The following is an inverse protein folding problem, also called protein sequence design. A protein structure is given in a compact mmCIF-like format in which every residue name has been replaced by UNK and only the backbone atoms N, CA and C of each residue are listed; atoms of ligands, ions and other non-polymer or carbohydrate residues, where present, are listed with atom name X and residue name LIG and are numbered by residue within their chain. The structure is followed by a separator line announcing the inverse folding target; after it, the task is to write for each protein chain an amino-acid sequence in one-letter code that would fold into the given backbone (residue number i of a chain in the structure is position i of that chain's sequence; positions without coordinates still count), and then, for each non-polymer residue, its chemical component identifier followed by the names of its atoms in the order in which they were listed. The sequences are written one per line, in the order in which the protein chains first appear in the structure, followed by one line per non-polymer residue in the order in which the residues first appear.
data_IF_397928954914
#
_entry.id   IF_397928954914
#
_cell.length_a   1.000
_cell.length_b   1.000
_cell.length_c   1.000
_cell.angle_alpha   90.00
_cell.angle_beta   90.00
_cell.angle_gamma   90.00
#
_symmetry.space_group_name_H-M   'P 1'
#
loop_
_entity.id
_entity.type
_entity.pdbx_description
1 polymer ?
#
# COMPACT_ATOMS: atom_id res chain seq x y z
N UNK A 1 -66.40 -7.75 -64.73
CA UNK A 1 -67.18 -6.06 -65.29
C UNK A 1 -66.74 -5.52 -63.99
N UNK A 2 -66.27 -4.45 -64.26
CA UNK A 2 -65.76 -3.56 -63.06
C UNK A 2 -65.78 -4.06 -61.45
N UNK A 3 -64.79 -2.82 -60.68
CA UNK A 3 -64.33 -2.08 -61.16
C UNK A 3 -63.67 -1.25 -60.14
N UNK A 4 -62.71 -0.24 -59.74
CA UNK A 4 -61.51 0.22 -58.71
C UNK A 4 -62.29 0.93 -58.08
N UNK A 5 -62.22 1.09 -56.80
CA UNK A 5 -62.19 2.38 -55.76
C UNK A 5 -61.22 2.30 -54.79
N UNK A 6 -60.39 3.19 -54.29
CA UNK A 6 -59.94 3.75 -53.54
C UNK A 6 -60.34 3.67 -51.96
N UNK A 7 -59.19 3.43 -51.04
CA UNK A 7 -59.22 4.30 -49.93
C UNK A 7 -60.43 4.58 -48.83
N UNK A 8 -59.76 3.83 -47.64
CA UNK A 8 -59.88 4.56 -46.39
C UNK A 8 -59.18 4.40 -45.04
N UNK A 9 -58.33 5.20 -44.74
CA UNK A 9 -57.69 5.71 -43.56
C UNK A 9 -58.28 4.89 -42.45
N UNK A 10 -57.96 4.05 -41.56
CA UNK A 10 -58.48 4.10 -39.82
C UNK A 10 -56.48 4.14 -39.36
N UNK A 11 -56.59 5.56 -38.58
CA UNK A 11 -56.14 5.42 -37.40
C UNK A 11 -55.98 4.55 -36.13
N UNK A 12 -55.45 3.63 -36.26
CA UNK A 12 -55.16 2.91 -34.83
C UNK A 12 -53.91 2.93 -34.23
N UNK A 13 -54.10 3.68 -32.82
CA UNK A 13 -53.60 3.75 -31.53
C UNK A 13 -53.50 2.83 -31.39
N UNK A 14 -52.17 2.09 -30.68
CA UNK A 14 -52.13 1.13 -30.17
C UNK A 14 -50.77 0.56 -29.73
N UNK A 15 -50.36 1.09 -28.38
CA UNK A 15 -49.53 0.05 -27.54
C UNK A 15 -47.83 0.21 -27.60
N UNK A 16 -46.80 1.28 -27.35
CA UNK A 16 -45.50 1.18 -27.19
C UNK A 16 -45.68 0.09 -26.11
N UNK A 17 -45.41 -0.93 -26.31
CA UNK A 17 -44.43 -1.84 -24.55
C UNK A 17 -43.46 -2.12 -24.73
N UNK A 18 -43.11 -0.92 -23.89
CA UNK A 18 -42.13 -0.80 -23.34
C UNK A 18 -41.49 -1.82 -22.47
N UNK A 19 -40.64 -2.80 -22.76
CA UNK A 19 -39.93 -3.73 -22.05
C UNK A 19 -39.06 -2.95 -21.13
N UNK A 20 -39.42 -3.39 -20.50
CA UNK A 20 -38.91 -2.51 -18.66
C UNK A 20 -37.63 -4.13 -18.76
N UNK A 21 -35.86 -4.06 -19.31
CA UNK A 21 -34.64 -4.39 -18.79
C UNK A 21 -34.64 -4.89 -17.12
N UNK A 22 -34.69 -5.36 -16.76
CA UNK A 22 -34.40 -5.76 -15.19
C UNK A 22 -33.04 -6.15 -15.22
N UNK A 23 -32.07 -4.94 -15.36
CA UNK A 23 -30.51 -4.97 -15.27
C UNK A 23 -30.28 -5.79 -13.49
N UNK A 24 -30.24 -7.04 -13.27
CA UNK A 24 -29.54 -7.41 -12.25
C UNK A 24 -27.88 -7.21 -11.81
N UNK A 25 -28.32 -5.85 -11.25
CA UNK A 25 -26.96 -5.12 -10.17
C UNK A 25 -26.36 -6.07 -10.01
N UNK A 26 -25.49 -7.18 -10.24
CA UNK A 26 -24.94 -7.97 -9.41
C UNK A 26 -23.63 -6.87 -9.11
N UNK A 27 -23.12 -6.73 -7.78
CA UNK A 27 -22.01 -5.88 -7.51
C UNK A 27 -21.01 -6.74 -7.95
N UNK A 28 -20.26 -5.95 -9.36
CA UNK A 28 -18.94 -6.43 -9.53
C UNK A 28 -18.29 -5.84 -8.88
N UNK A 29 -17.01 -6.99 -8.38
CA UNK A 29 -16.19 -7.05 -7.47
C UNK A 29 -15.44 -6.16 -8.33
N UNK A 30 -13.77 -5.54 -8.22
CA UNK A 30 -12.93 -4.95 -8.91
C UNK A 30 -12.26 -5.46 -10.21
N UNK A 31 -12.49 -5.52 -11.28
CA UNK A 31 -11.83 -6.51 -11.55
C UNK A 31 -10.22 -7.06 -11.18
N UNK A 32 -9.87 -8.09 -11.68
CA UNK A 32 -8.87 -7.76 -11.44
C UNK A 32 -7.70 -7.22 -12.58
N UNK A 33 -6.60 -6.68 -11.92
CA UNK A 33 -5.55 -5.96 -12.62
C UNK A 33 -4.70 -6.89 -13.44
N UNK A 34 -5.03 -7.05 -14.74
CA UNK A 34 -4.17 -7.86 -15.69
C UNK A 34 -2.80 -7.40 -15.62
N UNK A 35 -1.90 -8.45 -15.23
CA UNK A 35 -0.30 -8.18 -15.40
C UNK A 35 0.10 -7.64 -16.26
N UNK A 36 0.46 -6.38 -16.43
CA UNK A 36 0.87 -5.72 -17.05
C UNK A 36 2.46 -6.59 -17.47
N UNK A 37 2.77 -6.51 -18.59
CA UNK A 37 4.24 -6.83 -19.19
C UNK A 37 5.59 -6.02 -18.40
N UNK A 38 6.56 -6.91 -17.87
CA UNK A 38 6.99 -6.21 -17.33
C UNK A 38 7.52 -4.53 -17.39
N UNK A 39 7.19 -3.51 -17.20
CA UNK A 39 7.41 -2.19 -17.17
C UNK A 39 9.32 -1.94 -16.50
N UNK A 40 10.53 -2.00 -17.38
CA UNK A 40 11.27 -1.86 -16.38
C UNK A 40 11.79 -0.45 -15.78
N UNK A 41 11.73 -1.27 -14.45
CA UNK A 41 11.86 -0.48 -13.16
C UNK A 41 13.08 0.66 -13.45
N UNK A 42 12.59 1.94 -13.14
CA UNK A 42 13.73 3.36 -13.37
C UNK A 42 14.93 2.96 -12.62
N UNK A 43 15.71 2.06 -12.62
CA UNK A 43 16.95 2.49 -12.21
C UNK A 43 17.41 3.62 -11.29
N UNK A 44 17.50 3.83 -9.83
CA UNK A 44 18.07 5.70 -9.31
C UNK A 44 17.43 6.26 -9.46
N UNK A 45 16.84 6.30 -8.53
CA UNK A 45 15.87 7.67 -7.77
C UNK A 45 16.45 8.66 -7.34
N UNK A 46 16.96 9.75 -8.02
CA UNK A 46 18.06 10.81 -7.43
C UNK A 46 18.80 10.93 -6.26
N UNK A 47 19.50 10.68 -5.91
CA UNK A 47 20.21 11.06 -4.01
C UNK A 47 19.84 12.66 -3.77
N UNK A 48 19.65 13.58 -4.67
CA UNK A 48 19.03 15.07 -4.09
C UNK A 48 17.20 14.91 -3.52
N UNK A 49 17.20 13.76 -4.53
CA UNK A 49 15.05 13.83 -4.41
C UNK A 49 15.14 12.54 -2.91
N UNK A 50 15.57 11.48 -2.34
CA UNK A 50 15.68 10.91 -1.40
C UNK A 50 16.23 11.69 -0.38
N UNK A 51 17.04 12.89 -0.66
CA UNK A 51 17.66 13.63 0.75
C UNK A 51 16.63 14.80 0.72
N UNK A 52 15.60 14.65 0.34
CA UNK A 52 14.53 15.76 0.12
C UNK A 52 13.30 15.79 1.35
N UNK A 53 13.72 16.81 2.66
CA UNK A 53 12.58 16.40 3.42
C UNK A 53 11.09 17.86 3.11
N UNK A 54 10.11 17.11 3.49
CA UNK A 54 8.68 17.84 3.35
C UNK A 54 8.28 17.40 4.70
N UNK A 55 7.75 18.66 5.07
CA UNK A 55 7.48 18.95 6.45
C UNK A 55 5.93 18.42 6.54
N UNK A 56 5.05 18.47 5.63
CA UNK A 56 3.96 17.87 5.24
C UNK A 56 3.93 16.60 5.38
N UNK A 57 5.11 15.59 5.54
CA UNK A 57 4.50 14.33 4.85
C UNK A 57 4.70 13.75 6.54
N UNK A 58 4.80 14.40 7.50
CA UNK A 58 5.20 13.99 8.73
C UNK A 58 3.63 14.22 9.35
N UNK A 59 2.65 14.86 8.87
CA UNK A 59 1.20 13.89 8.93
C UNK A 59 0.94 13.22 9.04
N UNK A 60 1.42 12.44 7.52
CA UNK A 60 0.70 11.07 7.06
C UNK A 60 1.45 10.01 7.95
N UNK A 61 2.73 9.92 8.15
CA UNK A 61 4.11 9.24 9.37
C UNK A 61 3.02 9.26 10.70
N UNK A 62 2.93 10.60 11.33
CA UNK A 62 2.41 10.52 12.52
C UNK A 62 0.98 9.81 12.53
N UNK A 63 0.14 10.20 11.96
CA UNK A 63 -1.31 9.16 11.63
C UNK A 63 -0.69 7.69 12.23
N UNK A 64 0.05 7.25 11.00
CA UNK A 64 0.25 6.07 10.68
C UNK A 64 1.21 5.10 11.83
N UNK A 65 2.10 5.78 12.82
CA UNK A 65 2.72 5.57 13.90
C UNK A 65 0.96 5.58 15.07
N UNK A 66 0.69 6.24 14.94
CA UNK A 66 -0.29 6.22 16.31
C UNK A 66 -1.36 5.13 15.78
N UNK A 67 -1.38 4.75 14.94
CA UNK A 67 -3.11 3.16 14.75
C UNK A 67 -1.74 1.78 15.20
N UNK A 68 -0.54 1.98 15.17
CA UNK A 68 0.44 0.72 15.54
C UNK A 68 0.82 0.94 17.51
N UNK A 69 0.82 2.14 18.15
CA UNK A 69 0.52 3.02 19.23
C UNK A 69 0.35 0.91 20.10
N UNK A 70 1.27 0.28 20.95
CA UNK A 70 1.71 -0.63 22.45
C UNK A 70 1.04 -1.90 21.45
N UNK A 71 1.01 -2.14 19.84
CA UNK A 71 0.40 -3.35 19.34
C UNK A 71 1.87 -4.52 19.85
N UNK A 72 1.46 -5.76 20.43
CA UNK A 72 2.43 -6.81 20.87
C UNK A 72 3.10 -7.29 19.35
N UNK A 73 4.67 -6.78 19.29
CA UNK A 73 5.23 -7.11 17.98
C UNK A 73 6.47 -8.47 18.37
N UNK A 74 6.54 -9.37 17.76
CA UNK A 74 8.55 -9.71 17.69
C UNK A 74 9.11 -9.07 17.36
N UNK A 75 10.19 -9.33 18.07
CA UNK A 75 11.53 -8.44 18.13
C UNK A 75 11.65 -7.80 16.52
N UNK A 76 12.16 -6.47 16.54
CA UNK A 76 12.69 -5.84 15.58
C UNK A 76 13.72 -6.36 14.87
N UNK A 77 14.10 -7.02 13.74
CA UNK A 77 15.47 -7.23 12.96
C UNK A 77 16.43 -6.11 14.22
N UNK A 78 17.29 -6.74 13.94
CA UNK A 78 18.88 -6.40 14.97
C UNK A 78 19.76 -5.15 14.06
N UNK A 79 19.57 -5.19 12.85
CA UNK A 79 19.95 -4.43 11.63
C UNK A 79 19.51 -3.84 10.62
N UNK A 80 19.63 -3.32 9.71
CA UNK A 80 18.99 -2.88 8.19
C UNK A 80 19.88 -4.26 7.40
N UNK A 81 20.68 -4.44 7.53
CA UNK A 81 21.24 -5.83 6.95
C UNK A 81 20.19 -7.15 7.21
N UNK A 82 20.12 -7.55 8.62
CA UNK A 82 19.29 -8.71 8.74
C UNK A 82 18.04 -8.10 8.33
N UNK A 83 17.20 -6.81 8.64
CA UNK A 83 15.85 -6.59 7.60
C UNK A 83 15.89 -7.21 6.33
N UNK A 84 16.81 -6.33 5.56
CA UNK A 84 17.04 -6.71 3.86
C UNK A 84 17.26 -7.86 3.63
N UNK A 85 17.45 -8.98 4.14
CA UNK A 85 17.84 -10.41 4.31
C UNK A 85 16.61 -11.03 4.56
N UNK A 86 16.00 -10.15 5.57
CA UNK A 86 14.33 -10.75 5.49
C UNK A 86 13.30 -10.43 4.79
N UNK A 87 13.37 -9.21 3.44
CA UNK A 87 12.53 -8.74 2.91
C UNK A 87 12.65 -9.90 1.84
N UNK A 88 11.54 -9.72 0.64
CA UNK A 88 11.72 -10.48 -0.83
C UNK A 88 12.55 -8.49 -1.38
N UNK A 89 12.13 -8.19 -1.04
CA UNK A 89 12.39 -6.56 -1.97
C UNK A 89 12.62 -5.55 -1.11
N UNK A 90 13.88 -5.02 -1.14
CA UNK A 90 13.75 -3.05 -0.63
C UNK A 90 13.52 -2.53 -1.73
N UNK A 91 13.10 -1.34 -1.51
CA UNK A 91 12.22 -0.46 -2.52
C UNK A 91 12.90 1.42 -2.15
N UNK A 92 12.82 2.14 -2.40
CA UNK A 92 12.55 3.55 -2.89
C UNK A 92 11.55 3.52 -3.63
N UNK A 93 10.39 4.46 -2.60
CA UNK A 93 9.30 4.56 -3.27
C UNK A 93 8.70 6.04 -2.85
N UNK A 94 7.85 6.75 -3.72
CA UNK A 94 6.12 7.34 -3.36
C UNK A 94 5.08 6.88 -3.09
N UNK A 95 4.20 7.24 -2.12
CA UNK A 95 3.25 6.99 -1.53
C UNK A 95 2.02 7.44 -2.56
N UNK A 96 1.62 6.93 -3.63
CA UNK A 96 0.78 7.35 -4.75
C UNK A 96 -0.73 7.12 -4.49
N UNK A 97 -1.17 6.05 -3.73
CA UNK A 97 -2.37 5.88 -3.38
C UNK A 97 -2.87 5.73 -1.96
N UNK A 98 -3.53 5.81 -0.93
CA UNK A 98 -4.05 4.99 0.25
C UNK A 98 -5.81 4.33 -0.35
N UNK A 99 -5.79 3.17 -0.35
CA UNK A 99 -7.54 2.47 0.04
C UNK A 99 -7.40 1.44 1.38
N UNK A 100 -8.64 1.49 1.46
CA UNK A 100 -9.65 0.77 2.29
C UNK A 100 -8.95 -1.03 1.63
N UNK A 101 -8.88 -2.01 2.26
CA UNK A 101 -8.34 -3.17 1.99
C UNK A 101 -9.07 -4.48 2.65
N UNK A 102 -9.25 -5.02 3.81
CA UNK A 102 -9.53 -6.35 4.11
C UNK A 102 -9.25 -6.11 5.67
N UNK A 103 -11.06 -6.74 5.97
CA UNK A 103 -10.74 -6.59 7.31
C UNK A 103 -10.08 -8.65 8.05
N UNK A 104 -9.39 -8.43 9.02
CA UNK A 104 -8.53 -9.43 9.19
C UNK A 104 -8.75 -10.12 11.03
N UNK A 105 -9.70 -10.70 11.29
CA UNK A 105 -10.32 -10.69 12.74
C UNK A 105 -11.10 -9.76 13.20
N UNK A 106 -10.47 -8.26 13.51
CA UNK A 106 -11.38 -7.32 14.46
C UNK A 106 -10.57 -5.97 14.18
N UNK A 107 -9.43 -6.08 13.18
CA UNK A 107 -9.12 -5.23 12.39
C UNK A 107 -8.94 -4.73 11.18
N UNK A 108 -9.18 -3.40 10.72
CA UNK A 108 -9.38 -3.44 9.53
C UNK A 108 -7.80 -3.08 9.20
N UNK A 109 -7.35 -3.51 7.94
CA UNK A 109 -6.40 -3.04 6.66
C UNK A 109 -6.57 -2.03 5.93
N UNK A 110 -5.44 -1.66 5.64
CA UNK A 110 -5.60 -0.50 4.34
C UNK A 110 -4.14 -0.62 3.45
N UNK A 111 -4.60 -0.67 1.95
CA UNK A 111 -3.26 -1.13 1.09
C UNK A 111 -2.91 0.41 0.72
N UNK A 112 -1.51 0.65 0.86
CA UNK A 112 -0.73 1.78 -0.06
C UNK A 112 -0.03 2.16 -0.90
N UNK A 113 -0.17 2.24 -1.89
CA UNK A 113 0.07 1.92 -3.34
C UNK A 113 1.42 2.68 -3.84
N UNK A 114 2.57 1.81 -3.58
CA UNK A 114 3.77 2.66 -3.81
C UNK A 114 4.23 2.98 -5.70
N UNK A 115 4.39 3.60 -5.50
CA UNK A 115 4.77 4.56 -7.15
C UNK A 115 6.05 5.03 -7.29
N UNK A 116 6.99 5.04 -8.42
CA UNK A 116 7.95 5.78 -8.89
C UNK A 116 8.98 5.31 -7.90
N UNK A 117 9.18 3.33 -8.42
CA UNK A 117 10.07 2.00 -7.47
C UNK A 117 11.08 2.29 -7.85
N UNK A 118 11.76 2.40 -7.14
CA UNK A 118 13.41 2.30 -7.49
C UNK A 118 14.05 0.98 -6.83
N UNK A 119 14.41 -0.06 -7.03
CA UNK A 119 14.49 -1.34 -6.33
C UNK A 119 15.87 -1.28 -5.86
N UNK A 120 16.12 -1.14 -4.39
CA UNK A 120 17.50 -1.44 -3.89
C UNK A 120 18.24 -3.11 -3.56
N UNK A 121 17.21 -3.25 -2.96
CA UNK A 121 17.83 -4.86 -2.99
C UNK A 121 16.51 -6.01 -3.26
N UNK A 122 17.19 -7.39 -4.11
CA UNK A 122 16.16 -8.04 -4.01
C UNK A 122 15.45 -7.90 -5.20
N UNK A 123 14.14 -8.55 -5.00
CA UNK A 123 13.22 -8.43 -6.46
C UNK A 123 11.64 -8.48 -5.92
N UNK A 124 10.80 -7.82 -7.06
CA UNK A 124 9.74 -8.10 -7.06
C UNK A 124 9.16 -9.38 -7.26
N UNK A 125 8.13 -10.23 -6.62
CA UNK A 125 7.20 -10.92 -6.70
C UNK A 125 5.80 -10.62 -6.37
N UNK A 126 4.85 -11.44 -7.78
CA UNK A 126 5.33 -11.20 -8.87
C UNK A 126 5.86 -9.70 -9.40
N UNK A 127 6.65 -9.67 -10.60
CA UNK A 127 6.44 -8.47 -11.38
C UNK A 127 5.25 -7.92 -11.20
N UNK A 128 4.73 -6.91 -10.53
CA UNK A 128 3.57 -6.20 -10.39
C UNK A 128 3.11 -4.84 -10.82
N UNK A 129 4.06 -5.12 -12.69
CA UNK A 129 4.23 -3.55 -13.15
C UNK A 129 4.84 -2.12 -12.03
N UNK A 130 4.52 -1.15 -12.16
CA UNK A 130 4.90 0.13 -11.81
C UNK A 130 4.55 0.75 -10.21
N UNK A 131 3.60 -0.22 -9.96
CA UNK A 131 2.98 -0.43 -8.87
C UNK A 131 2.91 -1.42 -7.75
N UNK A 132 3.65 -0.71 -6.50
CA UNK A 132 3.70 -2.17 -5.49
C UNK A 132 2.44 -1.89 -4.15
N UNK A 133 1.53 -2.57 -4.15
CA UNK A 133 0.41 -2.40 -3.03
C UNK A 133 1.01 -3.14 -1.85
N UNK A 134 0.85 -2.57 -0.81
CA UNK A 134 1.83 -2.81 0.59
C UNK A 134 0.43 -2.72 1.58
N UNK A 135 0.68 -4.00 2.50
CA UNK A 135 -0.88 -3.75 3.58
C UNK A 135 -0.25 -3.40 4.44
N UNK A 136 -0.99 -2.57 5.27
CA UNK A 136 -0.78 -1.88 6.49
C UNK A 136 -2.04 -2.00 7.14
N UNK A 137 -2.18 -2.09 8.79
CA UNK A 137 -3.21 -2.20 9.69
C UNK A 137 -3.39 -0.90 9.97
N UNK A 138 -5.09 -0.70 10.18
CA UNK A 138 -5.72 0.90 10.58
C UNK A 138 -6.12 1.11 11.65
N UNK A 139 -6.01 -0.05 12.32
CA UNK A 139 -6.45 -0.50 13.87
C UNK A 139 -8.11 -0.86 13.80
N UNK A 140 -9.02 -0.25 15.22
CA UNK A 140 -10.03 -0.41 14.87
C UNK A 140 -10.75 0.09 14.07
N UNK A 141 -12.08 -0.49 13.69
CA UNK A 141 -13.24 0.88 12.39
C UNK A 141 -13.96 1.64 13.20
N UNK A 142 -13.38 3.20 13.44
CA UNK A 142 -14.10 4.01 13.84
C UNK A 142 -15.34 4.50 12.73
N UNK A 143 -14.58 4.47 11.86
CA UNK A 143 -14.97 5.16 10.30
C UNK A 143 -13.71 4.96 9.23
N UNK A 144 -13.76 3.78 8.37
CA UNK A 144 -12.95 3.87 7.26
C UNK A 144 -13.05 4.89 6.45
N UNK A 145 -13.79 4.83 5.46
CA UNK A 145 -13.75 5.90 4.76
C UNK A 145 -13.25 7.60 5.16
N UNK A 146 -13.53 8.08 6.30
CA UNK A 146 -12.80 9.19 7.05
C UNK A 146 -11.57 9.26 6.75
N UNK A 147 -11.28 7.95 7.57
CA UNK A 147 -9.43 7.53 7.86
C UNK A 147 -8.83 7.78 5.98
N UNK A 148 -9.61 6.62 5.39
CA UNK A 148 -8.71 6.95 3.90
C UNK A 148 -9.21 7.96 3.35
N UNK A 149 -9.76 8.66 3.53
CA UNK A 149 -10.20 10.37 3.01
C UNK A 149 -8.75 11.13 3.36
N UNK A 150 -8.77 11.19 4.58
CA UNK A 150 -7.74 11.75 5.66
C UNK A 150 -6.33 11.38 4.74
N UNK A 151 -5.99 10.23 4.93
CA UNK A 151 -4.26 9.81 4.05
C UNK A 151 -4.54 10.01 2.74
N UNK A 152 -5.36 10.35 1.60
CA UNK A 152 -5.74 10.36 0.55
C UNK A 152 -5.13 11.88 0.46
N UNK A 153 -5.66 13.07 1.29
CA UNK A 153 -6.16 14.41 1.27
C UNK A 153 -4.04 14.81 1.80
N UNK A 154 -3.58 13.72 2.13
CA UNK A 154 -1.98 14.21 3.16
C UNK A 154 -1.26 13.48 2.67
N UNK A 155 -1.36 12.49 1.52
CA UNK A 155 -0.26 11.88 0.74
C UNK A 155 0.81 12.53 0.93
N UNK A 156 2.25 12.01 1.45
CA UNK A 156 3.55 12.18 1.45
C UNK A 156 4.34 12.43 0.13
N UNK A 157 5.38 13.58 -0.50
CA UNK A 157 5.85 13.51 -1.42
C UNK A 157 7.06 13.24 -1.64
N UNK A 158 7.86 13.08 -0.74
CA UNK A 158 9.18 12.12 -0.45
C UNK A 158 8.92 10.79 -1.09
N UNK A 159 9.95 10.54 -0.62
CA UNK A 159 10.48 9.61 -1.18
C UNK A 159 10.88 8.49 0.10
N UNK A 160 10.77 7.38 0.39
CA UNK A 160 10.53 6.59 1.26
C UNK A 160 11.50 5.31 0.82
N UNK A 161 12.08 4.62 2.34
CA UNK A 161 12.74 3.22 1.85
C UNK A 161 12.00 2.04 2.80
N UNK A 162 11.23 1.02 2.06
CA UNK A 162 10.81 0.05 2.58
C UNK A 162 10.86 -1.12 2.22
N UNK A 163 11.62 -2.01 3.50
CA UNK A 163 11.66 -3.16 2.68
C UNK A 163 10.75 -4.18 3.60
N UNK A 164 10.33 -4.87 2.16
CA UNK A 164 8.62 -5.38 1.71
C UNK A 164 9.34 -7.01 1.94
N UNK A 165 7.91 -7.85 2.18
CA UNK A 165 7.89 -9.38 2.34
C UNK A 165 6.53 -9.44 1.40
N UNK A 166 6.90 -10.49 0.22
CA UNK A 166 5.87 -10.75 -0.34
C UNK A 166 4.71 -11.63 0.10
N UNK A 167 3.50 -11.10 -0.06
CA UNK A 167 2.36 -12.12 0.46
C UNK A 167 2.02 -13.48 -0.03
N UNK A 168 2.57 -13.81 -1.01
CA UNK A 168 2.19 -14.40 -2.11
C UNK A 168 2.82 -16.43 -1.36
N UNK A 169 3.25 -16.13 0.07
CA UNK A 169 3.49 -17.27 0.76
C UNK A 169 3.08 -16.46 1.95
N UNK A 170 2.35 -18.07 2.50
CA UNK A 170 1.53 -17.55 4.04
C UNK A 170 2.55 -16.82 5.06
N UNK A 171 2.87 -16.30 6.06
CA UNK A 171 3.41 -15.92 6.88
C UNK A 171 3.35 -16.73 7.90
N UNK A 172 4.95 -16.67 8.65
CA UNK A 172 5.10 -17.64 9.87
C UNK A 172 3.92 -16.68 10.56
N UNK A 173 3.28 -17.40 11.86
CA UNK A 173 2.68 -16.69 12.77
C UNK A 173 2.97 -16.24 13.95
N UNK A 174 2.69 -15.01 13.57
CA UNK A 174 3.94 -14.05 14.68
C UNK A 174 3.29 -13.81 16.29
N UNK A 175 2.07 -13.90 16.38
CA UNK A 175 0.82 -13.93 17.83
C UNK A 175 0.53 -15.02 18.07
N UNK A 176 0.75 -15.58 19.08
CA UNK A 176 0.50 -16.49 19.86
C UNK A 176 -1.23 -16.59 19.86
N UNK A 177 -1.58 -17.70 19.88
CA UNK A 177 -3.25 -17.57 19.35
C UNK A 177 -3.75 -17.15 18.47
N UNK A 178 -3.12 -16.82 17.28
CA UNK A 178 -4.03 -16.28 16.28
C UNK A 178 -4.00 -17.23 15.38
N UNK A 179 -5.49 -17.26 15.00
CA UNK A 179 -6.18 -18.66 13.90
C UNK A 179 -5.22 -17.97 12.57
N UNK A 180 -4.54 -19.13 12.00
CA UNK A 180 -4.09 -19.16 10.59
C UNK A 180 -4.92 -18.66 9.58
N UNK A 181 -6.40 -18.91 9.47
CA UNK A 181 -7.12 -18.69 8.52
C UNK A 181 -7.45 -17.66 8.11
N UNK A 182 -7.22 -16.77 9.80
CA UNK A 182 -7.60 -15.02 9.56
C UNK A 182 -6.79 -14.64 8.39
N UNK A 183 -5.79 -14.73 8.30
CA UNK A 183 -4.27 -14.31 7.26
C UNK A 183 -3.89 -14.61 6.19
N UNK A 184 -5.00 -15.50 4.89
CA UNK A 184 -4.58 -15.77 4.32
C UNK A 184 -3.15 -14.99 3.25
N UNK A 185 -2.45 -16.19 2.76
CA UNK A 185 -1.76 -15.24 1.85
C UNK A 185 -2.59 -14.71 0.30
N UNK A 186 -2.12 -13.56 0.28
CA UNK A 186 -2.36 -12.69 -0.71
C UNK A 186 -1.13 -12.61 -2.19
N UNK A 187 -1.02 -12.87 -2.90
CA UNK A 187 -0.18 -12.71 -3.81
C UNK A 187 0.02 -11.70 -4.51
N UNK A 188 -1.05 -10.55 -4.72
CA UNK A 188 -0.53 -9.45 -5.14
C UNK A 188 -0.35 -8.75 -3.87
N UNK A 189 -0.12 -8.60 -2.96
CA UNK A 189 0.16 -7.87 -1.62
C UNK A 189 1.67 -7.66 -1.05
N UNK A 190 2.17 -6.86 -0.55
CA UNK A 190 3.50 -6.92 0.25
C UNK A 190 3.06 -6.49 1.81
N UNK A 191 3.36 -6.86 2.55
CA UNK A 191 3.92 -6.36 3.85
C UNK A 191 5.22 -5.66 4.48
N UNK A 192 5.42 -4.79 4.81
CA UNK A 192 6.39 -4.64 5.75
C UNK A 192 6.88 -6.00 6.81
N UNK A 193 8.34 -5.90 6.39
CA UNK A 193 8.99 -6.79 7.21
C UNK A 193 9.11 -6.40 8.66
N UNK A 194 8.92 -5.51 9.06
CA UNK A 194 8.44 -4.75 10.59
C UNK A 194 8.02 -3.42 10.56
N UNK A 195 7.35 -3.07 11.29
CA UNK A 195 6.82 -1.31 11.50
C UNK A 195 8.29 -0.88 11.68
N UNK A 196 9.38 -1.56 12.05
CA UNK A 196 10.59 -0.20 11.71
C UNK A 196 11.34 -0.54 10.91
N UNK A 197 10.67 -0.81 9.76
CA UNK A 197 11.09 -1.17 7.90
C UNK A 197 10.61 0.26 7.14
N UNK A 198 10.31 1.45 7.73
CA UNK A 198 10.16 2.35 6.58
C UNK A 198 10.97 3.53 7.20
N UNK A 199 11.69 4.03 6.39
CA UNK A 199 12.63 5.05 6.41
C UNK A 199 11.85 6.30 5.59
N UNK A 200 12.31 7.41 6.10
CA UNK A 200 11.92 8.54 5.18
C UNK A 200 12.93 9.98 5.51
N UNK A 201 13.35 11.07 4.98
CA UNK A 201 14.32 12.07 5.12
C UNK A 201 13.31 12.96 6.04
N UNK A 202 13.79 12.77 7.18
CA UNK A 202 13.58 13.92 8.31
C UNK A 202 14.20 14.93 8.21
N UNK A 203 13.89 16.01 9.27
CA UNK A 203 14.42 17.47 9.52
C UNK A 203 15.74 17.59 9.70
N UNK A 204 16.30 16.58 10.25
CA UNK A 204 17.71 16.18 10.96
C UNK A 204 18.92 14.77 10.68
N UNK A 205 18.28 14.49 9.97
CA UNK A 205 18.40 13.13 9.26
C UNK A 205 17.57 11.78 9.13
N UNK A 206 17.87 10.85 8.51
CA UNK A 206 16.91 9.48 8.38
C UNK A 206 15.93 9.44 9.77
N UNK A 207 14.69 9.30 9.38
CA UNK A 207 13.64 8.76 10.36
C UNK A 207 12.95 7.64 10.19
N UNK A 208 13.16 6.66 11.38
CA UNK A 208 11.74 5.71 11.01
C UNK A 208 10.50 6.53 10.66
N UNK A 209 9.43 5.94 9.70
CA UNK A 209 8.15 7.01 9.39
C UNK A 209 7.07 6.23 10.04
N UNK A 210 6.96 4.90 10.33
CA UNK A 210 5.96 4.52 11.00
C UNK A 210 6.27 4.05 12.11
N UNK A 211 7.32 3.60 13.18
CA UNK A 211 7.88 2.97 14.49
C UNK A 211 7.63 4.08 15.23
N UNK A 212 7.05 3.64 16.14
CA UNK A 212 6.85 4.32 17.56
C UNK A 212 8.39 4.60 18.19
N UNK A 213 8.41 5.85 18.99
CA UNK A 213 9.62 6.10 19.54
C UNK A 213 9.49 5.70 21.03
N UNK A 214 10.65 5.61 21.91
CA UNK A 214 10.71 5.96 23.29
C UNK A 214 9.86 6.64 24.28
N UNK A 215 9.61 6.76 25.26
CA UNK A 215 8.67 7.84 25.77
C UNK A 215 9.74 9.48 25.61
N UNK A 216 10.75 8.83 26.03
CA UNK A 216 11.98 10.30 25.65
C UNK A 216 12.13 10.71 24.34
N UNK A 217 11.32 9.91 23.61
CA UNK A 217 11.83 10.56 22.13
C UNK A 217 13.07 9.86 21.22
N UNK A 218 13.42 9.09 21.54
CA UNK A 218 14.95 8.82 21.52
C UNK A 218 14.18 7.12 20.32
N UNK A 219 14.67 7.35 19.25
CA UNK A 219 14.99 5.67 18.83
C UNK A 219 14.54 4.38 19.58
N UNK A 220 13.66 3.24 19.31
CA UNK A 220 13.81 2.31 19.62
C UNK A 220 14.71 1.53 19.34
N UNK A 221 15.57 0.41 20.26
CA UNK A 221 16.42 0.06 19.39
C UNK A 221 16.38 -1.02 18.38
N UNK A 222 17.60 -1.57 17.31
CA UNK A 222 17.46 -2.65 17.03
C UNK A 222 17.42 -1.96 15.50
N UNK A 223 16.71 -1.93 14.09
CA UNK A 223 16.69 -1.65 12.65
C UNK A 223 16.85 0.13 12.93
N UNK A 224 15.32 0.46 13.72
CA UNK A 224 15.36 1.92 14.00
C UNK A 224 16.27 2.80 13.99
N UNK A 225 16.87 2.46 15.17
CA UNK A 225 18.03 2.94 15.58
C UNK A 225 19.41 2.69 15.00
N UNK A 226 19.66 1.78 14.21
CA UNK A 226 20.46 1.93 13.04
C UNK A 226 20.48 2.64 11.99
N UNK A 227 18.80 2.66 11.02
CA UNK A 227 18.89 3.73 10.13
C UNK A 227 18.69 5.05 10.55
N UNK A 228 18.63 5.34 11.59
CA UNK A 228 18.02 6.85 12.18
C UNK A 228 19.60 7.06 11.96
N UNK A 229 20.61 6.39 12.17
CA UNK A 229 22.17 6.87 12.07
C UNK A 229 22.51 7.56 11.11
N UNK A 230 22.15 7.25 9.74
CA UNK A 230 21.95 8.17 8.55
C UNK A 230 21.28 9.85 8.67
N UNK A 231 22.11 10.62 8.33
CA UNK A 231 21.73 11.97 8.02
C UNK A 231 21.07 11.93 6.84
N UNK A 232 21.59 10.80 6.06
CA UNK A 232 21.09 10.70 4.16
C UNK A 232 20.04 10.21 3.73
N UNK A 233 19.14 10.25 3.36
CA UNK A 233 17.94 8.67 3.34
C UNK A 233 18.97 8.24 1.85
N UNK A 234 19.73 8.86 1.29
CA UNK A 234 20.59 8.20 -0.06
C UNK A 234 21.49 7.46 0.49
N UNK A 235 21.90 7.67 1.53
CA UNK A 235 23.47 7.22 2.08
C UNK A 235 22.41 5.62 3.05
N UNK A 236 21.52 5.92 3.38
CA UNK A 236 20.53 4.61 3.71
C UNK A 236 20.46 3.61 2.46
N UNK A 237 19.99 4.16 1.56
CA UNK A 237 19.97 3.48 0.04
C UNK A 237 21.34 2.71 -0.61
N UNK A 238 22.23 3.86 -0.39
CA UNK A 238 23.48 2.98 -0.85
C UNK A 238 24.77 1.83 -0.15
N UNK A 239 23.92 2.53 1.18
CA UNK A 239 24.37 0.84 2.19
C UNK A 239 23.17 -0.33 1.76
N UNK A 240 22.29 -0.24 1.37
CA UNK A 240 20.95 -0.83 0.91
C UNK A 240 21.74 -1.98 0.14
N UNK A 241 22.09 -0.99 -1.60
CA UNK A 241 22.27 -1.52 -2.50
C UNK A 241 24.03 -2.36 -2.06
N UNK A 242 24.50 -2.67 -1.47
CA UNK A 242 25.82 -3.66 -0.90
C UNK A 242 25.16 -4.50 -0.44
N UNK A 243 24.29 -5.35 0.00
CA UNK A 243 24.25 -6.25 0.72
C UNK A 243 24.24 -7.05 -0.56
#
# INVERSE_FOLDING_TARGET
MGDTIMRRAQLGFVGLAAGVLLVSGCSQAPDPVAPDAAAAVRSGTPAAELNTYHARDAKFYDSMRGKTAGALLAPPPATVKAAADKATVVVSAKIGEVAAQRVIGDVQTMRVVLTDIDVLHGKLEPSLGDKVPVELFLGEPVNVDSQIKAFQSALPEGYSIWFLRWQGDKAAITKPGANPAEDPADPSLYAVVHRHAVFAQGPKGVINAIAERAPDGRAMPGLQAEGEKQTKLSDLADQIRKF
#
